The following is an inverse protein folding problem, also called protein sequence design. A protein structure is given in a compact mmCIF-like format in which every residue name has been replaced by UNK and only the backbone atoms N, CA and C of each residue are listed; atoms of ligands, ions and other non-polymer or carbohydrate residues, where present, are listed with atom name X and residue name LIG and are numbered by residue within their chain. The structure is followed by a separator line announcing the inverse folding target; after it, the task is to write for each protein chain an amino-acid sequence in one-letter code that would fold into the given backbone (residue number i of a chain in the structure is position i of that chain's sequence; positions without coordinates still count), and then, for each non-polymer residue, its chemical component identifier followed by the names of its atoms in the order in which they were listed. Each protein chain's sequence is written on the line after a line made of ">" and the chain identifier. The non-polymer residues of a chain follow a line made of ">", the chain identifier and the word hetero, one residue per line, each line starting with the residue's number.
data_IF_115981598489
#
_entry.id   IF_115981598489
#
_cell.length_a   1.000
_cell.length_b   1.000
_cell.length_c   1.000
_cell.angle_alpha   90.00
_cell.angle_beta   90.00
_cell.angle_gamma   90.00
#
_symmetry.space_group_name_H-M   'P 1'
#
loop_
_entity.id
_entity.type
_entity.pdbx_description
1 polymer ?
#
# COMPACT_ATOMS: atom_id res chain seq x y z
N UNK A 1 22.39 3.26 22.71
CA UNK A 1 21.86 2.33 22.86
C UNK A 1 20.91 2.50 21.78
N UNK A 2 20.54 2.62 20.73
CA UNK A 2 19.17 2.29 20.02
C UNK A 2 18.81 0.79 20.29
N UNK A 3 17.40 0.95 21.12
CA UNK A 3 16.98 -0.42 21.35
C UNK A 3 16.71 -1.15 20.17
N UNK A 4 17.60 -2.33 19.54
CA UNK A 4 16.99 -2.97 18.36
C UNK A 4 15.55 -3.62 18.73
N UNK A 5 14.88 -2.66 17.62
CA UNK A 5 13.26 -3.17 17.29
C UNK A 5 13.29 -4.15 16.61
N UNK A 6 12.96 -5.11 17.63
CA UNK A 6 12.56 -6.43 17.08
C UNK A 6 11.20 -6.30 15.87
N UNK A 7 12.18 -6.23 14.83
CA UNK A 7 11.52 -6.34 13.57
C UNK A 7 10.17 -7.14 13.11
N UNK A 8 10.46 -8.26 14.05
CA UNK A 8 9.24 -9.54 13.62
C UNK A 8 7.74 -8.84 14.88
N UNK A 9 8.77 -8.20 16.09
CA UNK A 9 7.02 -7.31 16.88
C UNK A 9 6.51 -6.69 16.26
N UNK A 10 7.50 -5.53 15.55
CA UNK A 10 6.57 -3.97 14.67
C UNK A 10 6.25 -4.75 13.62
N UNK A 11 7.05 -5.36 13.09
CA UNK A 11 5.98 -6.44 11.85
C UNK A 11 4.58 -6.80 11.95
N UNK A 12 4.28 -7.65 13.45
CA UNK A 12 3.55 -8.58 13.88
C UNK A 12 1.99 -7.45 14.05
N UNK A 13 2.56 -5.88 14.69
CA UNK A 13 1.62 -4.72 15.45
C UNK A 13 1.09 -4.06 14.41
N UNK A 14 1.74 -4.31 13.10
CA UNK A 14 1.64 -3.26 12.26
C UNK A 14 0.47 -4.28 11.39
N UNK A 15 0.60 -5.33 11.41
CA UNK A 15 -0.36 -6.28 10.36
C UNK A 15 -1.95 -6.28 11.22
N UNK A 16 -2.76 -6.47 10.27
CA UNK A 16 -4.48 -6.20 11.07
C UNK A 16 -4.82 -7.10 11.92
N UNK A 17 -5.46 -6.93 13.18
CA UNK A 17 -5.81 -7.86 14.30
C UNK A 17 -6.48 -8.44 13.75
N UNK A 18 -6.58 -10.11 13.75
CA UNK A 18 -7.81 -10.89 13.22
C UNK A 18 -8.78 -11.09 13.47
N UNK A 19 -9.58 -10.28 14.94
CA UNK A 19 -10.02 -10.42 15.37
C UNK A 19 -10.43 -8.97 15.86
N UNK A 20 -11.61 -8.04 15.70
CA UNK A 20 -11.60 -6.60 16.16
C UNK A 20 -13.67 -6.64 16.15
N UNK A 21 -13.81 -6.18 17.31
CA UNK A 21 -15.33 -5.84 17.82
C UNK A 21 -15.40 -4.11 17.22
N UNK A 22 -16.36 -4.27 16.55
CA UNK A 22 -16.54 -3.29 15.39
C UNK A 22 -18.16 -2.95 15.33
N UNK A 23 -18.54 -1.99 16.04
CA UNK A 23 -19.86 -1.03 15.99
C UNK A 23 -21.22 -2.44 16.86
N UNK A 24 -20.46 -3.23 17.50
CA UNK A 24 -21.53 -4.25 17.86
C UNK A 24 -20.83 -5.46 17.38
N UNK A 25 -20.59 -5.65 16.24
CA UNK A 25 -20.60 -6.59 15.61
C UNK A 25 -18.83 -7.49 15.32
N UNK A 26 -18.35 -8.76 15.58
CA UNK A 26 -17.11 -9.26 15.51
C UNK A 26 -16.81 -9.60 14.51
N UNK A 27 -16.12 -8.25 14.11
CA UNK A 27 -15.19 -8.98 12.85
C UNK A 27 -14.00 -9.55 12.50
N UNK A 28 -13.88 -10.68 11.47
CA UNK A 28 -12.73 -11.46 11.05
C UNK A 28 -12.62 -10.31 10.15
N UNK A 29 -10.85 -10.50 10.51
CA UNK A 29 -10.00 -10.10 9.59
C UNK A 29 -9.08 -10.53 8.81
N UNK A 30 -8.96 -11.86 9.33
CA UNK A 30 -8.10 -12.98 8.65
C UNK A 30 -7.89 -13.11 6.99
N UNK A 31 -8.59 -12.91 6.64
CA UNK A 31 -8.75 -12.84 4.48
C UNK A 31 -8.10 -11.01 4.71
N UNK A 32 -8.31 -9.81 5.34
CA UNK A 32 -7.43 -8.93 4.82
C UNK A 32 -6.09 -9.21 5.41
N UNK A 33 -5.62 -9.88 6.54
CA UNK A 33 -4.46 -10.29 7.20
C UNK A 33 -3.55 -10.63 5.87
N UNK A 34 -4.42 -11.64 5.53
CA UNK A 34 -3.35 -12.76 4.63
C UNK A 34 -3.51 -11.89 2.98
N UNK A 35 -4.31 -10.91 2.71
CA UNK A 35 -4.07 -10.00 1.35
C UNK A 35 -2.97 -8.98 1.94
N UNK A 36 -3.04 -8.70 2.91
CA UNK A 36 -1.90 -7.65 3.61
C UNK A 36 0.03 -8.47 3.83
N UNK A 37 -0.47 -9.46 3.80
CA UNK A 37 0.66 -10.14 4.30
C UNK A 37 1.71 -10.85 2.98
N UNK A 38 0.38 -11.29 1.78
CA UNK A 38 0.73 -11.48 0.35
C UNK A 38 1.55 -9.94 -0.20
N UNK A 39 1.11 -9.15 -0.13
CA UNK A 39 1.16 -7.69 -0.71
C UNK A 39 2.35 -7.10 -0.44
N UNK A 40 2.78 -7.83 0.77
CA UNK A 40 4.09 -7.08 1.72
C UNK A 40 5.04 -7.74 1.01
N UNK A 41 5.33 -9.71 1.04
CA UNK A 41 5.95 -10.73 0.67
C UNK A 41 6.12 -10.36 -1.28
N UNK A 42 5.43 -10.00 -1.87
CA UNK A 42 5.12 -9.84 -3.03
C UNK A 42 6.45 -8.28 -3.56
N UNK A 43 6.90 -8.24 -5.05
CA UNK A 43 8.01 -7.01 -5.46
C UNK A 43 9.58 -7.28 -5.09
N UNK A 44 10.01 -5.95 -5.65
CA UNK A 44 11.19 -6.30 -5.22
C UNK A 44 11.97 -5.66 -3.91
N UNK A 45 12.86 -6.36 -3.49
CA UNK A 45 13.58 -6.39 -2.12
C UNK A 45 13.31 -4.63 -1.56
N UNK A 46 13.29 -3.44 -2.82
CA UNK A 46 13.58 -2.29 -2.03
C UNK A 46 11.71 -1.68 -1.79
N UNK A 47 11.06 -1.91 -2.68
CA UNK A 47 9.76 -2.30 -2.44
C UNK A 47 9.01 -2.94 -0.88
N UNK A 48 9.71 -3.91 -0.96
CA UNK A 48 9.53 -5.04 0.59
C UNK A 48 10.05 -3.70 1.58
N UNK A 49 10.95 -3.61 2.18
CA UNK A 49 12.09 -2.53 2.70
C UNK A 49 11.14 -1.31 2.63
N UNK A 50 10.62 -0.58 1.44
CA UNK A 50 9.92 0.42 1.89
C UNK A 50 8.09 0.47 2.36
N UNK A 51 7.53 -0.36 1.65
CA UNK A 51 6.26 -1.16 2.40
C UNK A 51 6.73 -1.38 4.00
N UNK A 52 7.67 -2.03 4.42
CA UNK A 52 8.23 -2.62 5.55
C UNK A 52 8.46 -0.79 6.68
N UNK A 53 9.31 -0.14 6.11
CA UNK A 53 9.28 1.51 6.60
C UNK A 53 8.16 2.27 6.72
N UNK A 54 6.39 1.63 6.06
CA UNK A 54 5.77 2.40 6.19
C UNK A 54 6.01 3.76 5.32
N UNK A 55 6.46 3.42 4.58
CA UNK A 55 7.13 4.41 3.32
C UNK A 55 5.69 4.03 2.05
N UNK A 56 4.84 4.83 2.06
CA UNK A 56 4.07 4.30 0.83
C UNK A 56 4.59 4.98 -0.02
N UNK A 57 5.45 4.96 -1.11
CA UNK A 57 6.09 5.35 -2.31
C UNK A 57 4.45 5.69 -3.24
N UNK A 58 4.07 6.84 -2.92
CA UNK A 58 2.94 7.08 -3.99
C UNK A 58 3.65 6.92 -5.40
N UNK A 59 3.73 5.94 -5.80
CA UNK A 59 4.39 5.97 -7.35
C UNK A 59 3.32 7.48 -8.22
N UNK A 60 4.10 8.06 -8.57
CA UNK A 60 3.56 9.03 -9.31
C UNK A 60 2.54 8.68 -10.24
N UNK A 61 1.30 8.76 -10.35
CA UNK A 61 -0.03 8.05 -11.20
C UNK A 61 0.20 7.93 -12.77
N UNK A 62 0.99 9.21 -12.91
CA UNK A 62 1.88 9.23 -14.48
C UNK A 62 2.46 8.44 -14.93
N UNK A 63 3.34 7.90 -14.42
CA UNK A 63 4.42 6.21 -14.14
C UNK A 63 3.99 5.23 -15.16
N UNK A 64 2.41 5.08 -15.10
CA UNK A 64 1.72 4.06 -16.22
C UNK A 64 1.07 4.78 -17.36
N UNK A 65 2.10 3.72 -18.35
CA UNK A 65 1.79 4.25 -19.86
C UNK A 65 0.49 4.63 -20.20
N UNK A 66 -0.67 3.96 -19.55
CA UNK A 66 -2.32 4.36 -20.03
C UNK A 66 -2.68 5.82 -19.11
N UNK A 67 -2.04 5.63 -17.89
CA UNK A 67 -2.14 7.00 -17.28
C UNK A 67 -1.26 8.47 -17.81
N UNK A 68 -0.38 7.94 -18.74
CA UNK A 68 0.58 8.83 -18.90
C UNK A 68 -0.05 9.42 -20.80
N UNK A 69 -0.75 8.22 -21.05
CA UNK A 69 -2.23 8.28 -22.19
C UNK A 69 -3.08 9.78 -21.92
N UNK A 70 -3.69 9.16 -20.92
CA UNK A 70 -5.25 9.86 -20.85
C UNK A 70 -4.63 11.56 -20.26
N UNK A 71 -3.58 11.74 -19.02
CA UNK A 71 -3.39 13.35 -19.49
C UNK A 71 -2.76 13.70 -20.59
N UNK A 72 -2.01 12.76 -21.75
CA UNK A 72 -1.66 13.36 -22.57
C UNK A 72 -3.02 13.44 -23.54
N UNK A 73 -4.00 13.06 -23.47
CA UNK A 73 -5.34 13.36 -24.30
C UNK A 73 -6.15 14.25 -23.49
N UNK A 74 -6.16 14.58 -22.21
CA UNK A 74 -6.84 15.57 -21.98
C UNK A 74 -5.99 17.26 -22.17
N UNK A 75 -4.79 17.06 -22.10
CA UNK A 75 -3.92 17.81 -22.71
C UNK A 75 -4.43 18.83 -23.84
N UNK A 76 -4.24 17.63 -24.85
CA UNK A 76 -5.04 18.30 -26.25
C UNK A 76 -6.47 18.41 -26.14
N UNK A 77 -7.50 17.77 -25.37
CA UNK A 77 -8.76 18.05 -25.53
C UNK A 77 -8.81 19.76 -24.76
N UNK A 78 -8.32 20.15 -24.14
CA UNK A 78 -8.03 21.59 -23.19
C UNK A 78 -7.46 22.49 -24.61
N UNK A 79 -6.69 22.12 -24.84
CA UNK A 79 -5.62 22.52 -26.27
C UNK A 79 -6.75 22.91 -27.78
N UNK A 80 -7.50 22.07 -27.74
CA UNK A 80 -8.19 21.74 -29.01
C UNK A 80 -9.96 22.66 -28.08
N UNK A 81 -10.00 22.99 -27.21
CA UNK A 81 -11.08 24.03 -26.84
C UNK A 81 -12.04 23.49 -26.74
N UNK A 82 -12.50 21.62 -26.49
CA UNK A 82 -13.49 20.64 -25.67
C UNK A 82 -13.56 20.46 -24.35
#
# INVERSE_FOLDING_TARGET
>A
MTPEINEIRAFVNRAPKTWMFRDGELLNFTPARHAWLNKMASGSLDQRINRRAGICTQTPIWKYPTMSAIQRNQRRRIRRGY
#
